data_IF_790404984457
#
_entry.id   IF_790404984457
#
_cell.length_a   1.000
_cell.length_b   1.000
_cell.length_c   1.000
_cell.angle_alpha   90.00
_cell.angle_beta   90.00
_cell.angle_gamma   90.00
#
_symmetry.space_group_name_H-M   'P 1'
#
loop_
_entity.id
_entity.type
_entity.pdbx_description
1 polymer ?
#
# COMPACT_ATOMS: atom_id res chain seq x y z
N UNK A 1 1.87 -10.36 -21.13
CA UNK A 1 1.38 -11.27 -20.39
C UNK A 1 1.07 -10.65 -18.99
N UNK A 2 0.32 -10.66 -18.09
CA UNK A 2 0.15 -10.49 -16.82
C UNK A 2 0.62 -11.61 -16.10
N UNK A 3 2.02 -11.31 -15.42
CA UNK A 3 2.73 -12.99 -14.74
C UNK A 3 3.31 -12.95 -13.34
N UNK A 4 3.03 -11.09 -13.09
CA UNK A 4 3.44 -10.87 -11.22
C UNK A 4 1.83 -11.25 -10.74
N UNK A 5 2.16 -12.16 -9.64
CA UNK A 5 0.60 -12.60 -8.83
C UNK A 5 1.43 -12.33 -7.30
N UNK A 6 0.56 -11.68 -6.68
CA UNK A 6 1.48 -11.05 -5.39
C UNK A 6 1.23 -11.77 -4.13
N UNK A 7 0.04 -13.08 -4.58
CA UNK A 7 0.38 -14.28 -3.62
C UNK A 7 2.01 -14.81 -2.84
N UNK A 8 2.58 -14.79 -4.57
CA UNK A 8 3.91 -15.25 -3.89
C UNK A 8 5.10 -13.99 -3.09
N UNK A 9 4.54 -12.84 -2.80
CA UNK A 9 4.88 -11.89 -1.74
C UNK A 9 4.67 -11.81 -0.63
N UNK A 10 3.16 -11.98 -0.50
CA UNK A 10 2.31 -11.57 0.14
C UNK A 10 3.04 -11.08 2.16
N UNK A 11 2.91 -10.51 2.97
CA UNK A 11 3.45 -10.34 3.86
C UNK A 11 4.57 -9.68 4.05
N UNK A 12 5.25 -10.06 2.67
CA UNK A 12 6.85 -9.56 3.05
C UNK A 12 6.94 -8.22 3.24
N UNK A 13 8.25 -7.75 3.68
CA UNK A 13 8.55 -6.31 4.39
C UNK A 13 7.96 -5.12 3.61
N UNK A 14 7.97 -4.92 2.23
CA UNK A 14 7.45 -4.14 1.74
C UNK A 14 5.79 -3.92 1.63
N UNK A 15 5.18 -4.53 2.10
CA UNK A 15 3.81 -5.21 2.35
C UNK A 15 3.55 -4.45 3.54
N UNK A 16 4.38 -4.95 4.91
CA UNK A 16 4.37 -4.15 5.80
C UNK A 16 4.30 -2.51 5.58
N UNK A 17 5.43 -1.56 5.29
CA UNK A 17 5.35 -0.70 5.03
C UNK A 17 4.27 -0.29 4.16
N UNK A 18 3.65 -0.39 2.87
CA UNK A 18 2.50 -0.15 2.51
C UNK A 18 1.40 -0.17 2.81
N UNK A 19 0.92 -1.21 3.83
CA UNK A 19 -0.09 -1.40 4.58
C UNK A 19 0.06 -0.57 6.02
N UNK A 20 1.19 -0.31 6.50
CA UNK A 20 1.45 0.16 7.68
C UNK A 20 1.05 2.02 7.58
N UNK A 21 1.52 2.41 6.06
CA UNK A 21 1.42 3.68 5.65
C UNK A 21 -0.11 3.84 5.27
N UNK A 22 -0.45 3.24 4.73
CA UNK A 22 -2.03 2.71 4.55
C UNK A 22 -3.39 2.79 5.78
N UNK A 23 -3.02 1.78 6.53
CA UNK A 23 -3.61 2.15 8.04
C UNK A 23 -3.44 3.60 8.55
N UNK A 24 -2.11 3.73 8.51
CA UNK A 24 -2.23 5.54 8.96
C UNK A 24 -3.31 6.47 8.38
N UNK A 25 -3.02 6.50 6.80
CA UNK A 25 -4.03 7.29 6.52
C UNK A 25 -5.52 7.32 6.38
N UNK A 26 -5.83 5.84 6.51
CA UNK A 26 -7.33 5.69 6.80
C UNK A 26 -7.64 6.12 8.27
N UNK A 27 -6.64 5.41 9.04
CA UNK A 27 -7.17 5.58 10.30
C UNK A 27 -7.43 7.37 10.07
N UNK A 28 -6.92 8.00 10.15
CA UNK A 28 -6.61 9.72 10.53
C UNK A 28 -8.26 9.74 9.33
N UNK A 29 -8.24 9.39 8.14
CA UNK A 29 -8.95 10.07 7.13
C UNK A 29 -10.34 9.96 7.87
N UNK A 30 -10.38 9.25 8.68
CA UNK A 30 -12.16 8.78 9.45
C UNK A 30 -12.32 10.16 10.46
N UNK A 31 -11.64 10.71 11.08
CA UNK A 31 -11.78 11.56 12.16
C UNK A 31 -13.02 12.92 11.55
N UNK A 32 -13.03 13.21 10.21
CA UNK A 32 -13.80 13.81 9.56
C UNK A 32 -14.63 12.74 9.04
N UNK A 33 -15.99 13.40 9.08
CA UNK A 33 -17.74 12.82 9.36
C UNK A 33 -18.33 12.93 7.69
N UNK A 34 -17.34 13.70 6.94
CA UNK A 34 -17.63 13.72 5.10
C UNK A 34 -17.52 12.54 4.37
N UNK A 35 -18.44 12.16 3.72
CA UNK A 35 -17.87 11.10 2.71
C UNK A 35 -16.72 11.35 2.24
N UNK A 36 -16.29 9.89 1.66
CA UNK A 36 -14.91 9.59 1.21
C UNK A 36 -15.27 8.33 0.03
N UNK A 37 -14.15 8.34 -0.81
CA UNK A 37 -14.39 7.40 -2.32
C UNK A 37 -13.07 7.27 -1.86
N UNK A 38 -12.42 5.64 -1.77
CA UNK A 38 -11.53 4.93 -1.71
C UNK A 38 -11.30 4.51 -3.12
N UNK A 39 -10.29 4.72 -3.61
CA UNK A 39 -9.71 3.62 -5.13
C UNK A 39 -8.82 2.93 -4.31
N UNK A 40 -8.63 1.45 -4.81
CA UNK A 40 -7.40 0.71 -5.18
C UNK A 40 -7.03 0.56 -6.62
N UNK A 41 -6.46 1.09 -7.28
CA UNK A 41 -5.82 1.00 -8.36
C UNK A 41 -5.04 -0.55 -9.00
N UNK A 42 -4.68 -1.62 -8.14
CA UNK A 42 -4.10 -3.19 -7.66
C UNK A 42 -4.60 -3.59 -6.84
N UNK A 43 -5.94 -4.16 -6.41
CA UNK A 43 -6.49 -4.53 -5.87
C UNK A 43 -5.40 -5.81 -5.08
N UNK A 44 -5.56 -6.78 -6.45
CA UNK A 44 -5.03 -8.15 -5.94
C UNK A 44 -6.29 -8.70 -5.79
N UNK A 45 -5.99 -9.75 -4.75
CA UNK A 45 -6.64 -10.87 -4.28
C UNK A 45 -7.47 -10.34 -3.39
N UNK A 46 -6.82 -9.53 -2.42
CA UNK A 46 -7.73 -9.11 -1.73
C UNK A 46 -6.89 -10.03 -0.09
N UNK A 47 -7.49 -10.95 0.21
CA UNK A 47 -6.58 -11.72 1.69
C UNK A 47 -6.06 -13.09 1.07
N UNK A 48 -5.23 -13.07 1.36
CA UNK A 48 -3.91 -13.82 1.18
C UNK A 48 -3.81 -15.29 2.27
N UNK A 49 -4.33 -16.31 2.19
CA UNK A 49 -3.98 -17.67 3.20
C UNK A 49 -2.10 -17.65 2.32
N UNK A 50 -1.54 -17.82 4.21
CA UNK A 50 -0.03 -17.91 3.76
C UNK A 50 0.56 -19.23 3.40
N UNK A 51 -0.51 -20.49 3.78
CA UNK A 51 -0.65 -21.60 3.53
C UNK A 51 -0.58 -22.40 2.16
N UNK A 52 -0.41 -21.71 1.04
CA UNK A 52 -0.83 -21.54 -0.25
C UNK A 52 0.51 -22.00 -0.71
N UNK A 53 -0.22 -22.80 -1.83
CA UNK A 53 1.52 -23.41 -3.44
C UNK A 53 2.38 -21.76 -2.96
N UNK A 54 1.78 -20.80 -3.25
CA UNK A 54 1.88 -19.86 -4.17
C UNK A 54 3.03 -18.99 -3.20
N UNK A 55 2.29 -18.52 -2.00
CA UNK A 55 3.19 -18.22 -0.36
C UNK A 55 4.38 -18.87 -0.13
N UNK A 56 3.70 -20.18 -0.12
CA UNK A 56 5.08 -21.28 0.21
C UNK A 56 6.20 -21.23 -0.27
N UNK A 57 6.03 -20.95 -1.75
CA UNK A 57 7.64 -21.32 -2.59
C UNK A 57 7.98 -20.23 -2.51
N UNK A 58 7.91 -18.65 -2.03
CA UNK A 58 9.07 -17.94 -1.86
C UNK A 58 9.18 -17.68 -0.45
N UNK A 59 8.19 -17.50 0.50
CA UNK A 59 7.81 -17.34 1.93
C UNK A 59 8.49 -16.22 2.45
N UNK A 60 8.48 -15.15 1.57
CA UNK A 60 8.86 -13.61 2.16
C UNK A 60 8.21 -13.01 3.50
N UNK A 61 6.63 -13.42 3.41
CA UNK A 61 6.07 -13.00 4.95
C UNK A 61 7.32 -13.31 5.98
N UNK A 62 8.34 -14.15 6.26
CA UNK A 62 9.07 -14.47 6.90
C UNK A 62 9.99 -13.30 7.34
N UNK A 63 10.46 -12.67 6.52
CA UNK A 63 11.48 -10.95 6.24
C UNK A 63 10.27 -10.10 6.24
N UNK A 64 9.24 -9.88 6.54
CA UNK A 64 8.31 -9.21 7.02
C UNK A 64 7.24 -9.03 8.37
N UNK A 65 5.79 -9.74 7.87
CA UNK A 65 4.95 -9.94 8.98
C UNK A 65 5.29 -10.56 10.08
N UNK A 66 6.06 -11.82 9.99
CA UNK A 66 6.45 -12.52 10.60
C UNK A 66 6.89 -12.30 11.75
N UNK A 67 7.78 -11.78 11.76
CA UNK A 67 8.85 -10.93 13.11
C UNK A 67 8.00 -10.06 14.14
N UNK A 68 7.51 -9.30 13.41
CA UNK A 68 6.43 -8.50 14.10
C UNK A 68 5.49 -9.49 15.11
N UNK A 69 4.68 -9.85 13.58
CA UNK A 69 3.27 -11.00 14.85
C UNK A 69 4.34 -11.45 15.96
N UNK A 70 5.48 -12.04 15.70
CA UNK A 70 6.16 -12.66 17.14
C UNK A 70 6.51 -11.98 18.22
N UNK A 71 6.74 -10.57 17.96
CA UNK A 71 7.36 -9.48 19.07
C UNK A 71 6.02 -8.50 19.15
N UNK A 72 4.84 -9.01 18.75
CA UNK A 72 3.78 -8.05 19.00
C UNK A 72 3.31 -7.56 20.56
N UNK A 73 3.98 -8.32 21.19
CA UNK A 73 3.56 -8.08 22.51
C UNK A 73 4.56 -7.24 23.45
N UNK A 74 5.31 -6.90 22.83
CA UNK A 74 6.73 -6.37 23.40
C UNK A 74 6.87 -4.84 22.44
N UNK A 75 5.87 -5.08 21.54
CA UNK A 75 5.69 -3.75 20.97
C UNK A 75 4.88 -2.31 21.78
N UNK A 76 5.10 -1.30 21.69
CA UNK A 76 4.68 -0.13 22.10
C UNK A 76 4.11 1.02 21.58
N UNK A 77 4.21 0.79 20.14
CA UNK A 77 3.39 2.20 19.64
C UNK A 77 2.16 2.08 19.02
N UNK A 78 1.84 3.32 19.56
CA UNK A 78 0.12 2.87 19.08
C UNK A 78 -0.44 2.66 17.70
N UNK A 79 0.18 3.32 16.92
CA UNK A 79 -0.01 3.23 15.32
C UNK A 79 0.37 1.74 14.87
N UNK A 80 0.82 1.55 15.39
CA UNK A 80 1.93 -0.85 15.02
C UNK A 80 1.00 -1.16 16.35
N UNK A 81 0.41 -0.72 17.31
CA UNK A 81 -0.05 -2.27 18.00
C UNK A 81 -1.35 -1.94 17.66
N UNK A 82 -2.25 -1.16 17.00
CA UNK A 82 -3.44 -0.73 16.57
C UNK A 82 -3.60 -1.61 15.12
N UNK A 83 -2.57 -1.60 14.24
CA UNK A 83 -2.28 -2.31 12.88
C UNK A 83 -2.58 -3.36 12.93
N UNK A 84 -1.58 -3.93 14.14
CA UNK A 84 -1.24 -5.73 14.36
C UNK A 84 -2.74 -6.09 14.69
N UNK A 85 -3.31 -5.45 15.75
CA UNK A 85 -4.61 -5.44 16.37
C UNK A 85 -5.82 -5.98 14.72
N UNK A 86 -5.16 -5.73 14.12
CA UNK A 86 -6.31 -5.23 13.22
C UNK A 86 -5.61 -6.71 12.27
N UNK A 87 -4.45 -6.90 12.40
CA UNK A 87 -3.92 -8.26 11.65
C UNK A 87 -4.09 -9.33 12.35
N UNK A 88 -4.41 -9.58 13.93
CA UNK A 88 -4.56 -10.24 14.31
C UNK A 88 -6.71 -10.43 14.21
N UNK A 89 -7.11 -9.82 14.26
CA UNK A 89 -8.55 -9.71 13.92
C UNK A 89 -9.23 -10.63 12.68
N UNK A 90 -8.23 -10.64 11.63
CA UNK A 90 -8.38 -11.42 10.14
C UNK A 90 -8.11 -13.05 10.63
N UNK A 91 -7.23 -12.93 11.46
CA UNK A 91 -6.68 -14.47 11.62
C UNK A 91 -8.29 -15.61 12.14
N UNK A 92 -8.74 -16.75 11.61
CA UNK A 92 -8.94 -17.63 12.55
C UNK A 92 -8.80 -18.12 14.33
N UNK A 93 -7.82 -17.52 14.61
CA UNK A 93 -7.31 -18.10 16.04
C UNK A 93 -6.04 -16.61 16.03
N UNK A 94 -6.15 -16.33 16.98
CA UNK A 94 -5.12 -14.70 17.40
C UNK A 94 -3.65 -15.63 17.74
N UNK A 95 -3.44 -16.76 17.83
CA UNK A 95 -2.65 -17.47 18.56
C UNK A 95 -1.68 -17.64 16.87
N UNK A 96 -2.20 -18.04 16.19
CA UNK A 96 -1.20 -18.18 14.81
C UNK A 96 -1.41 -17.14 13.47
N UNK A 97 -0.27 -16.81 12.87
CA UNK A 97 -0.64 -15.73 11.81
C UNK A 97 -1.11 -16.97 11.04
N UNK A 98 -1.73 -17.35 9.96
CA UNK A 98 -2.27 -17.49 8.93
C UNK A 98 -2.92 -17.20 7.35
N UNK A 99 -3.00 -15.53 7.44
CA UNK A 99 -3.77 -14.86 6.54
C UNK A 99 -2.88 -14.03 6.72
N UNK A 100 -2.24 -13.63 5.25
CA UNK A 100 -1.88 -11.88 5.78
C UNK A 100 -3.19 -11.14 4.64
N UNK A 101 -3.94 -9.92 5.37
CA UNK A 101 -4.78 -8.72 4.54
C UNK A 101 -3.81 -7.69 3.69
N UNK A 102 -4.58 -7.77 2.17
CA UNK A 102 -4.19 -7.12 1.15
C UNK A 102 -5.02 -5.86 1.51
N UNK A 103 -4.55 -4.82 0.43
CA UNK A 103 -5.18 -3.34 0.62
C UNK A 103 -6.64 -3.52 0.39
N UNK A 104 -7.25 -4.42 -0.37
CA UNK A 104 -8.95 -4.56 -0.44
C UNK A 104 -9.32 -4.62 1.04
N UNK A 105 -8.47 -5.05 2.33
CA UNK A 105 -9.39 -5.88 3.39
C UNK A 105 -8.84 -4.30 4.07
N UNK A 106 -7.90 -4.10 4.19
CA UNK A 106 -7.40 -2.74 4.92
C UNK A 106 -8.48 -1.30 4.53
N UNK A 107 -8.85 -1.17 3.55
CA UNK A 107 -9.81 -0.36 2.82
C UNK A 107 -11.18 -0.52 3.11
N UNK A 108 -11.17 -1.85 3.18
CA UNK A 108 -13.22 -2.13 3.71
C UNK A 108 -13.35 -2.21 4.64
N UNK A 109 -12.38 -2.52 5.81
CA UNK A 109 -12.37 -2.58 7.13
C UNK A 109 -13.42 -0.96 7.88
N UNK A 110 -13.05 0.02 7.23
CA UNK A 110 -13.31 1.23 7.49
C UNK A 110 -14.28 1.73 7.25
N UNK A 111 -14.75 1.24 6.62
CA UNK A 111 -16.18 1.49 5.30
C UNK A 111 -17.00 2.49 5.67
N UNK A 112 -17.92 3.20 6.01
CA UNK A 112 -19.11 3.94 6.54
C UNK A 112 -20.16 3.61 5.34
N UNK A 113 -21.39 3.50 6.18
CA UNK A 113 -22.34 3.63 5.10
C UNK A 113 -22.37 4.36 3.92
N UNK A 114 -22.01 5.67 3.97
CA UNK A 114 -22.10 6.65 3.08
C UNK A 114 -20.54 7.03 2.44
N UNK A 115 -19.72 6.12 2.31
CA UNK A 115 -18.03 5.86 2.13
C UNK A 115 -18.60 4.97 0.63
N UNK A 116 -17.37 4.85 0.06
CA UNK A 116 -17.49 4.53 -1.53
C UNK A 116 -16.15 3.61 -1.68
N UNK A 117 -15.47 2.39 -1.90
CA UNK A 117 -14.85 1.12 -2.26
C UNK A 117 -14.67 1.00 -3.47
N UNK A 118 -13.63 1.43 -4.30
CA UNK A 118 -13.40 1.07 -5.73
C UNK A 118 -12.30 0.29 -5.56
N UNK A 119 -12.73 -1.17 -6.74
CA UNK A 119 -11.21 -1.98 -6.39
C UNK A 119 -10.93 -2.59 -7.60
N UNK A 120 -9.73 -2.47 -8.60
CA UNK A 120 -9.66 -2.79 -9.53
C UNK A 120 -8.52 -3.87 -9.79
N UNK A 121 -8.65 -4.44 -10.17
CA UNK A 121 -8.04 -5.70 -10.80
C UNK A 121 -7.42 -6.36 -12.44
N UNK A 122 -6.53 -6.23 -12.78
CA UNK A 122 -6.70 -6.72 -14.11
C UNK A 122 -6.24 -8.01 -14.49
N UNK A 123 -5.74 -8.87 -13.71
CA UNK A 123 -5.47 -10.13 -13.55
C UNK A 123 -6.68 -10.94 -13.31
N UNK A 124 -6.88 -11.91 -14.51
CA UNK A 124 -8.44 -12.36 -14.38
C UNK A 124 -8.61 -13.10 -12.86
N UNK A 125 -7.37 -14.62 -12.94
CA UNK A 125 -7.27 -14.91 -11.85
C UNK A 125 -7.15 -14.59 -10.48
N UNK A 126 -6.54 -13.16 -9.97
CA UNK A 126 -6.36 -12.50 -8.45
C UNK A 126 -7.66 -12.02 -8.88
N UNK A 127 -8.64 -11.48 -9.76
CA UNK A 127 -10.31 -10.85 -9.80
C UNK A 127 -10.99 -12.03 -9.68
N UNK A 128 -10.91 -12.83 -9.79
CA UNK A 128 -11.73 -14.20 -9.46
C UNK A 128 -11.32 -14.42 -8.13
N UNK A 129 -10.36 -14.82 -7.54
CA UNK A 129 -10.52 -14.53 -6.02
C UNK A 129 -10.60 -13.87 -5.23
N UNK A 130 -10.78 -12.08 -5.31
CA UNK A 130 -11.10 -10.99 -5.22
C UNK A 130 -12.62 -11.01 -5.55
N UNK A 131 -12.90 -11.67 -5.92
CA UNK A 131 -14.54 -11.64 -6.06
C UNK A 131 -15.65 -13.00 -5.30
N UNK A 132 -14.43 -13.51 -4.61
CA UNK A 132 -14.70 -14.74 -3.76
C UNK A 132 -14.88 -13.75 -1.71
N UNK A 133 -14.34 -12.75 -1.85
CA UNK A 133 -13.84 -12.09 -0.83
C UNK A 133 -15.13 -11.57 0.01
N UNK A 134 -15.56 -11.79 1.18
CA UNK A 134 -16.74 -10.63 1.81
C UNK A 134 -16.09 -9.77 2.03
N UNK A 135 -16.56 -8.61 1.15
CA UNK A 135 -16.57 -6.93 1.41
C UNK A 135 -18.14 -6.35 1.75
N UNK A 136 -17.96 -4.72 1.91
CA UNK A 136 -19.48 -4.60 2.73
C UNK A 136 -19.89 -3.61 1.48
N UNK A 137 -20.85 -3.57 1.37
CA UNK A 137 -22.21 -3.06 -0.28
C UNK A 137 -21.97 -1.99 -0.95
N UNK A 138 -20.89 -1.12 -0.20
CA UNK A 138 -19.81 0.25 -0.34
C UNK A 138 -18.73 -0.17 -1.57
N UNK A 139 -18.20 -1.35 -1.38
CA UNK A 139 -17.24 -2.06 -2.08
C UNK A 139 -17.98 -2.58 -3.77
N UNK A 140 -17.01 -1.59 -4.94
CA UNK A 140 -17.36 -2.54 -5.97
C UNK A 140 -15.86 -2.95 -6.62
N UNK A 141 -16.17 -4.27 -7.13
CA UNK A 141 -14.85 -4.93 -7.65
C UNK A 141 -15.23 -4.95 -9.35
N UNK A 142 -14.04 -4.52 -10.39
CA UNK A 142 -13.81 -4.47 -11.46
C UNK A 142 -12.69 -4.56 -12.17
N UNK A 143 -13.09 -5.78 -12.57
CA UNK A 143 -12.10 -6.08 -13.91
C UNK A 143 -11.77 -5.40 -14.86
N UNK A 144 -10.74 -4.89 -14.75
CA UNK A 144 -10.18 -4.00 -15.54
C UNK A 144 -9.06 -2.84 -15.06
N UNK A 145 -8.47 -1.97 -15.95
CA UNK A 145 -6.93 -1.26 -15.98
C UNK A 145 -7.54 -0.25 -14.87
N UNK A 146 -6.65 -0.76 -13.36
CA UNK A 146 -7.46 0.78 -12.31
C UNK A 146 -6.51 2.01 -12.99
N UNK A 147 -5.32 2.24 -13.50
CA UNK A 147 -5.10 3.67 -13.74
C UNK A 147 -6.28 4.29 -14.69
N UNK A 148 -6.52 3.63 -15.54
CA UNK A 148 -7.91 4.32 -16.87
C UNK A 148 -8.72 4.00 -16.18
N UNK A 149 -9.39 3.27 -15.40
CA UNK A 149 -10.06 3.30 -14.33
C UNK A 149 -10.38 4.35 -13.98
N UNK A 150 -9.27 4.42 -12.94
CA UNK A 150 -9.53 5.68 -11.90
C UNK A 150 -9.61 6.96 -12.63
N UNK A 151 -9.28 7.54 -13.72
CA UNK A 151 -8.94 8.56 -14.59
C UNK A 151 -10.53 8.34 -15.32
N UNK A 152 -11.46 7.39 -15.57
CA UNK A 152 -12.35 7.87 -15.86
C UNK A 152 -13.49 7.44 -14.84
N UNK A 153 -13.21 7.78 -13.59
CA UNK A 153 -13.72 7.88 -12.51
C UNK A 153 -14.13 9.61 -11.82
N UNK A 154 -12.96 10.30 -12.51
CA UNK A 154 -12.97 11.80 -12.20
C UNK A 154 -13.88 12.46 -12.55
N UNK A 155 -14.20 13.48 -11.88
CA UNK A 155 -14.31 13.58 -10.02
C UNK A 155 -15.63 12.25 -9.64
N UNK A 156 -14.64 11.96 -8.64
CA UNK A 156 -15.67 11.76 -7.72
C UNK A 156 -16.97 11.85 -7.02
N UNK A 157 -18.05 11.28 -6.91
CA UNK A 157 -19.34 11.80 -6.21
C UNK A 157 -18.91 12.57 -4.77
N UNK A 158 -18.25 11.80 -4.10
CA UNK A 158 -17.77 12.21 -2.97
C UNK A 158 -16.76 13.37 -2.89
N UNK A 159 -16.88 14.53 -1.27
CA UNK A 159 -16.04 15.13 -1.13
C UNK A 159 -14.41 15.13 -1.03
N UNK A 160 -14.29 13.94 -1.25
CA UNK A 160 -13.01 13.15 -0.38
C UNK A 160 -12.37 12.59 -0.97
N UNK A 161 -11.26 12.22 -1.30
CA UNK A 161 -10.61 11.12 -2.27
C UNK A 161 -9.67 10.34 -1.91
N UNK A 162 -9.13 9.25 -1.99
CA UNK A 162 -8.06 8.70 -1.42
C UNK A 162 -7.60 7.58 -2.26
N UNK A 163 -6.80 7.32 -3.02
CA UNK A 163 -6.42 6.23 -3.86
C UNK A 163 -4.95 5.56 -3.79
N UNK A 164 -4.98 4.55 -3.71
CA UNK A 164 -3.71 3.69 -3.40
C UNK A 164 -3.42 3.33 -5.00
N UNK A 165 -2.27 3.63 -5.02
CA UNK A 165 -1.40 3.14 -6.61
C UNK A 165 -0.06 2.30 -6.61
N UNK A 166 -0.64 0.63 -6.89
CA UNK A 166 0.02 -0.45 -6.34
C UNK A 166 0.29 -1.14 -7.29
N UNK A 167 0.92 -0.86 -8.45
CA UNK A 167 1.12 -1.30 -9.41
C UNK A 167 2.12 -2.48 -9.44
N UNK A 168 2.38 -3.44 -10.50
CA UNK A 168 3.56 -4.74 -9.89
C UNK A 168 5.01 -4.06 -10.92
N UNK A 169 4.63 -3.16 -11.58
CA UNK A 169 6.27 -2.40 -11.97
C UNK A 169 6.89 -3.12 -12.88
N UNK A 170 6.05 -4.21 -13.91
CA UNK A 170 6.39 -5.33 -14.85
C UNK A 170 7.05 -4.40 -15.93
N UNK A 171 5.99 -3.24 -16.42
CA UNK A 171 6.68 -2.74 -17.27
C UNK A 171 7.29 -1.64 -16.89
N UNK A 172 8.52 -1.11 -17.84
CA UNK A 172 9.01 0.57 -17.39
C UNK A 172 8.03 1.23 -17.61
N UNK A 173 7.52 1.38 -18.72
CA UNK A 173 6.14 1.82 -18.83
C UNK A 173 5.49 2.51 -17.79
N UNK A 174 5.01 1.64 -17.08
CA UNK A 174 4.13 1.76 -15.78
C UNK A 174 4.49 2.78 -14.39
N UNK A 175 5.96 2.83 -14.70
CA UNK A 175 6.23 4.41 -14.12
C UNK A 175 5.79 5.65 -14.09
N UNK A 176 5.82 5.73 -15.79
CA UNK A 176 5.56 6.72 -16.80
C UNK A 176 3.75 7.09 -16.37
N UNK A 177 3.15 5.90 -16.67
CA UNK A 177 1.82 5.84 -16.50
C UNK A 177 1.35 6.59 -15.50
N UNK A 178 1.73 5.81 -13.96
CA UNK A 178 1.52 6.42 -12.87
C UNK A 178 1.73 7.78 -12.80
N UNK A 179 3.15 8.60 -12.92
CA UNK A 179 3.15 9.99 -13.44
C UNK A 179 2.22 10.66 -13.99
N UNK A 180 1.60 10.53 -14.80
CA UNK A 180 0.64 10.80 -15.98
C UNK A 180 -1.24 11.09 -15.11
N UNK A 181 -1.43 9.64 -14.65
CA UNK A 181 -2.06 9.62 -13.69
C UNK A 181 -2.26 10.17 -12.73
N UNK A 182 -1.20 10.29 -11.95
CA UNK A 182 -1.45 11.29 -10.57
C UNK A 182 -1.50 12.97 -10.61
N UNK A 183 -0.85 13.45 -12.10
CA UNK A 183 -1.22 15.03 -12.55
C UNK A 183 -2.30 14.94 -12.71
N UNK A 184 -2.87 14.01 -13.81
CA UNK A 184 -4.36 14.10 -13.66
C UNK A 184 -5.56 14.00 -12.72
N UNK A 185 -5.11 13.29 -11.53
CA UNK A 185 -6.03 13.18 -10.78
C UNK A 185 -5.96 14.22 -10.01
N UNK A 186 -4.40 14.63 -9.64
CA UNK A 186 -4.95 16.06 -8.38
C UNK A 186 -5.59 17.67 -9.58
N UNK A 187 -5.30 17.28 -10.76
CA UNK A 187 -5.91 18.22 -11.45
C UNK A 187 -7.40 18.09 -11.45
N UNK A 188 -8.49 16.96 -11.10
CA UNK A 188 -9.29 16.61 -10.91
C UNK A 188 -9.93 16.94 -10.05
N UNK A 189 -8.86 16.72 -8.67
CA UNK A 189 -9.40 16.20 -7.63
C UNK A 189 -7.88 16.73 -6.57
N UNK A 190 -7.83 18.30 -6.69
CA UNK A 190 -6.94 18.86 -5.86
C UNK A 190 -6.18 18.51 -4.48
N UNK A 191 -7.46 18.36 -3.83
CA UNK A 191 -7.35 17.42 -2.54
C UNK A 191 -7.21 16.16 -1.94
N UNK A 192 -6.70 15.04 -3.37
CA UNK A 192 -7.12 13.70 -3.21
C UNK A 192 -5.70 13.57 -2.83
N UNK A 193 -5.77 12.46 -1.19
CA UNK A 193 -4.50 11.95 -0.91
C UNK A 193 -4.76 10.74 -1.76
N UNK A 194 -3.03 10.56 -2.42
CA UNK A 194 -2.65 9.64 -3.37
C UNK A 194 -1.33 9.12 -2.39
N UNK A 195 -1.45 7.44 -2.47
CA UNK A 195 -0.11 6.83 -2.08
C UNK A 195 0.16 6.18 -3.54
N UNK A 196 1.25 6.24 -3.35
CA UNK A 196 2.00 5.59 -4.44
C UNK A 196 3.18 4.85 -3.62
N UNK A 197 2.95 3.63 -4.24
CA UNK A 197 3.66 2.48 -3.76
C UNK A 197 5.04 2.36 -4.93
N UNK A 198 6.18 2.09 -4.86
CA UNK A 198 7.02 1.88 -5.89
C UNK A 198 8.10 0.73 -5.29
N UNK A 199 8.91 -0.23 -6.14
CA UNK A 199 10.04 -0.98 -5.83
C UNK A 199 11.39 -0.58 -6.01
N UNK A 200 12.27 -0.59 -4.97
CA UNK A 200 13.56 -0.34 -4.88
C UNK A 200 14.25 -1.82 -5.75
N UNK A 201 14.40 -1.55 -6.96
CA UNK A 201 15.49 -2.41 -7.42
C UNK A 201 16.80 -2.11 -8.26
N UNK A 202 17.62 -2.40 -8.20
CA UNK A 202 19.37 -2.39 -8.66
C UNK A 202 18.79 -1.73 -10.00
N UNK A 203 18.19 -2.19 -10.81
CA UNK A 203 17.80 -0.82 -12.20
C UNK A 203 17.28 0.59 -12.17
N UNK A 204 16.97 0.78 -10.68
CA UNK A 204 17.28 2.38 -10.39
C UNK A 204 15.64 2.98 -11.14
N UNK A 205 14.64 2.28 -11.82
CA UNK A 205 13.25 2.64 -12.68
C UNK A 205 12.23 3.60 -11.79
N UNK A 206 12.89 3.73 -10.42
CA UNK A 206 11.61 4.33 -9.49
C UNK A 206 12.43 5.52 -9.75
N UNK A 207 13.46 6.51 -9.61
CA UNK A 207 13.52 7.12 -10.37
C UNK A 207 13.03 8.64 -11.33
N UNK A 208 12.30 7.31 -12.44
CA UNK A 208 11.74 8.02 -13.16
C UNK A 208 10.34 8.72 -12.60
N UNK A 209 9.63 7.08 -11.81
CA UNK A 209 8.63 8.09 -11.17
C UNK A 209 8.79 9.26 -9.89
N UNK A 210 9.89 9.40 -9.48
CA UNK A 210 9.78 10.16 -8.40
C UNK A 210 10.70 12.00 -8.98
N UNK A 211 11.39 11.95 -10.25
CA UNK A 211 11.83 12.77 -11.11
C UNK A 211 10.68 13.06 -12.24
N UNK A 212 9.84 12.85 -12.36
CA UNK A 212 8.72 13.12 -13.02
C UNK A 212 7.55 13.70 -12.35
N UNK A 213 7.46 13.36 -10.96
CA UNK A 213 6.64 13.58 -10.18
C UNK A 213 6.82 15.24 -10.12
N UNK A 214 8.27 15.18 -9.16
CA UNK A 214 9.04 16.64 -9.02
C UNK A 214 8.85 17.58 -9.85
N UNK A 215 9.06 17.31 -11.15
CA UNK A 215 9.30 18.00 -12.14
C UNK A 215 7.89 18.42 -13.17
N UNK A 216 6.32 17.47 -12.36
CA UNK A 216 5.62 17.86 -12.79
C UNK A 216 4.70 19.33 -11.84
N UNK A 217 5.35 19.43 -11.05
CA UNK A 217 5.09 20.64 -10.02
C UNK A 217 3.99 20.55 -9.22
N UNK A 218 3.39 19.31 -8.81
CA UNK A 218 2.39 18.69 -7.81
C UNK A 218 3.23 19.18 -6.21
N UNK A 219 2.68 19.82 -5.46
CA UNK A 219 3.60 20.12 -3.84
C UNK A 219 2.30 19.13 -2.74
N UNK A 220 3.51 19.47 -1.86
CA UNK A 220 3.02 18.21 -0.69
C UNK A 220 3.25 17.18 -0.72
N UNK A 221 4.15 16.75 -1.02
CA UNK A 221 4.82 15.48 -1.46
C UNK A 221 5.17 14.80 -0.16
N UNK A 222 5.30 13.84 0.72
CA UNK A 222 6.10 13.06 1.76
C UNK A 222 6.26 11.41 0.86
N UNK A 223 7.94 11.21 1.13
CA UNK A 223 8.43 10.22 0.79
C UNK A 223 8.57 9.76 2.03
N UNK A 224 8.96 8.46 2.00
CA UNK A 224 9.07 7.01 2.64
C UNK A 224 9.31 6.02 2.47
N UNK A 225 10.59 5.59 2.39
CA UNK A 225 11.91 4.56 1.60
C UNK A 225 12.06 3.21 3.07
N UNK A 226 11.61 2.42 2.84
CA UNK A 226 12.19 1.10 3.38
C UNK A 226 13.33 0.53 2.76
N UNK A 227 14.60 0.51 3.48
CA UNK A 227 15.71 -0.50 2.91
C UNK A 227 15.48 -1.80 4.03
N UNK A 228 15.80 -3.01 3.26
CA UNK A 228 15.62 -3.95 3.93
C UNK A 228 17.01 -4.01 3.98
N UNK A 229 18.00 -4.25 3.01
CA UNK A 229 19.35 -4.21 2.52
C UNK A 229 19.89 -3.10 1.98
N UNK A 230 21.52 -3.19 1.94
CA UNK A 230 22.13 -1.96 1.61
C UNK A 230 22.03 -1.79 0.28
N UNK A 231 22.04 -0.57 -0.52
CA UNK A 231 22.03 -0.47 -2.34
C UNK A 231 23.23 -1.19 -2.86
N UNK A 232 22.88 -2.07 -3.61
CA UNK A 232 24.26 -2.69 -4.62
C UNK A 232 24.88 -3.78 -3.83
N UNK A 233 24.26 -4.17 -2.72
CA UNK A 233 24.20 -5.79 -1.95
C UNK A 233 23.98 -6.74 -2.66
N UNK A 234 22.79 -6.93 -3.61
CA UNK A 234 22.79 -7.70 -4.42
C UNK A 234 22.38 -7.62 -5.77
N UNK A 235 22.45 -7.84 -6.80
CA UNK A 235 22.49 -7.59 -8.39
C UNK A 235 21.13 -8.01 -8.94
N UNK A 236 19.97 -8.79 -7.93
CA UNK A 236 18.78 -9.11 -8.60
C UNK A 236 17.72 -9.10 -6.97
N UNK A 237 16.39 -8.54 -7.57
CA UNK A 237 15.60 -8.72 -6.25
C UNK A 237 15.48 -7.34 -5.79
N UNK A 238 14.04 -6.95 -4.93
CA UNK A 238 13.98 -5.69 -4.04
C UNK A 238 14.76 -5.92 -3.05
N UNK A 239 15.73 -4.44 -2.80
CA UNK A 239 16.39 -3.93 -1.55
C UNK A 239 15.71 -3.23 -0.74
N UNK A 240 14.51 -3.03 -1.19
CA UNK A 240 14.09 -1.76 -0.49
C UNK A 240 12.39 -1.69 -1.07
N UNK A 241 11.70 -0.54 -0.18
CA UNK A 241 10.15 -0.46 -1.28
C UNK A 241 10.38 1.21 -0.61
N UNK A 242 9.28 2.19 -1.24
CA UNK A 242 8.87 3.32 -1.28
C UNK A 242 7.47 3.59 -1.54
N UNK A 243 7.09 4.68 -0.80
CA UNK A 243 5.55 5.05 -0.46
C UNK A 243 5.29 6.41 -0.94
N UNK A 244 5.03 6.97 -1.76
CA UNK A 244 5.01 8.73 -1.54
C UNK A 244 3.64 8.79 -1.28
N UNK A 245 3.54 10.02 -0.67
CA UNK A 245 1.80 10.54 0.12
C UNK A 245 2.31 11.74 -0.70
N UNK A 246 0.89 11.67 -1.66
CA UNK A 246 0.87 13.73 -1.88
C UNK A 246 -0.77 13.74 -1.03
N UNK A 247 -0.31 15.33 -0.76
CA UNK A 247 -1.32 15.71 0.24
C UNK A 247 -1.38 14.52 1.92
N UNK A 248 -0.24 14.47 2.98
CA UNK A 248 -0.70 13.34 3.36
C UNK A 248 -1.35 13.84 4.27
N UNK A 249 -1.76 13.68 5.51
CA UNK A 249 -2.72 13.64 6.55
C UNK A 249 -1.54 14.20 7.45
N UNK A 250 -2.18 14.92 8.47
CA UNK A 250 -1.15 15.72 8.84
C UNK A 250 -0.49 15.30 10.22
N UNK A 251 0.80 15.10 10.47
CA UNK A 251 1.25 14.58 11.71
C UNK A 251 1.37 13.08 11.10
N UNK A 252 1.12 12.43 9.39
CA UNK A 252 1.52 11.02 9.09
C UNK A 252 2.90 11.00 9.04
N UNK A 253 3.62 11.85 8.99
CA UNK A 253 4.76 11.74 9.06
C UNK A 253 5.84 10.88 10.54
N UNK A 254 5.68 11.80 11.59
CA UNK A 254 5.96 11.70 13.11
C UNK A 254 5.47 10.12 13.79
N UNK A 255 3.86 9.81 13.30
CA UNK A 255 3.01 8.79 13.54
C UNK A 255 4.38 7.94 12.99
N UNK A 256 4.04 7.78 11.64
CA UNK A 256 5.02 6.61 10.79
C UNK A 256 6.50 6.19 11.43
N UNK A 257 6.72 7.79 11.87
CA UNK A 257 8.63 7.60 11.68
C UNK A 257 8.62 6.43 13.38
N UNK A 258 7.87 7.07 14.56
CA UNK A 258 8.06 6.43 15.35
C UNK A 258 7.79 4.88 15.45
N UNK A 259 6.47 4.30 14.96
CA UNK A 259 6.13 3.09 14.58
C UNK A 259 7.17 2.17 13.64
N UNK A 260 7.70 2.94 12.67
CA UNK A 260 8.65 2.28 11.58
C UNK A 260 10.13 2.29 12.28
N UNK A 261 10.43 2.68 13.25
CA UNK A 261 11.63 2.47 13.94
C UNK A 261 11.17 1.32 15.06
N UNK A 262 9.96 0.80 15.60
CA UNK A 262 10.03 -0.10 15.79
C UNK A 262 9.58 -1.78 14.88
N UNK A 263 9.48 -1.29 13.80
CA UNK A 263 9.25 -2.54 12.39
C UNK A 263 10.64 -2.64 12.38
N UNK A 264 11.28 -1.81 11.68
CA UNK A 264 13.09 -1.52 11.47
C UNK A 264 13.88 -2.86 12.61
N UNK A 265 13.73 -2.61 13.37
CA UNK A 265 14.39 -2.99 14.46
C UNK A 265 13.90 -4.94 14.63
N UNK A 266 12.36 -5.10 14.19
CA UNK A 266 11.88 -6.25 13.70
C UNK A 266 12.52 -7.02 12.95
N UNK A 267 12.42 -6.05 11.53
CA UNK A 267 13.10 -6.68 10.20
C UNK A 267 14.46 -6.76 10.31
N UNK A 268 15.43 -6.80 11.24
CA UNK A 268 16.38 -6.69 10.89
C UNK A 268 17.60 -5.53 11.24
N UNK A 269 18.76 -5.73 11.69
CA UNK A 269 20.13 -4.53 12.30
C UNK A 269 20.22 -3.67 10.80
N UNK A 270 20.27 -4.34 9.94
CA UNK A 270 20.30 -3.54 8.21
C UNK A 270 19.29 -2.74 7.79
N UNK A 271 18.05 -3.59 8.26
CA UNK A 271 16.67 -2.18 7.63
C UNK A 271 16.79 -1.02 8.03
N UNK A 272 16.46 -0.22 7.62
CA UNK A 272 16.58 1.26 8.17
C UNK A 272 14.77 1.96 7.23
N UNK A 273 14.64 2.84 7.49
CA UNK A 273 13.40 3.87 7.33
C UNK A 273 13.91 5.27 6.47
N UNK A 274 13.97 5.54 5.67
CA UNK A 274 14.55 6.95 5.29
C UNK A 274 12.95 8.09 4.74
N UNK A 275 12.84 8.57 5.73
CA UNK A 275 11.50 9.39 5.56
C UNK A 275 11.76 10.90 5.61
N UNK A 276 11.34 11.61 4.24
CA UNK A 276 11.51 13.13 3.94
C UNK A 276 10.67 13.87 3.17
N UNK A 277 10.14 15.11 3.35
CA UNK A 277 9.49 16.07 2.48
C UNK A 277 10.05 15.81 1.08
N UNK A 278 9.54 15.26 -0.21
CA UNK A 278 10.35 15.29 -1.27
C UNK A 278 10.45 16.39 -2.05
N UNK A 279 8.52 17.23 -1.78
CA UNK A 279 8.57 18.69 -2.36
C UNK A 279 7.60 19.16 -0.91
N UNK A 280 7.84 19.88 -0.55
CA UNK A 280 7.22 20.88 0.46
C UNK A 280 5.82 21.21 -0.17
N UNK A 281 5.46 22.04 0.99
CA UNK A 281 4.43 23.39 0.34
C UNK A 281 4.38 24.39 -0.82
#
# INVERSE_FOLDING_TARGET
MLSYQHAYHAGNFADVHKHLTLYAVVDYSLRKKTPITYIDTHAGRGLYPLATKETQRLQEYREGIWPLWHEREVLTDPLLCDWLNAVTSVQPSTSALTHYPGSPWWLSQSLREHDKLRLFELHPGEHEHLNTQSLPPQAKRIYGDGLAGLTAMLPVSTPRLCVLIDPSFERKAEYQEVVDTAIYTLEKARHAILLMWYPLLPAGHHHALLDGLKASGIRKMWRSELLLRAPGEQTHGMYGSGMLVVNPPWGLDERLKTAMAEVTRCLGSESRVEAQWWVEE
#
